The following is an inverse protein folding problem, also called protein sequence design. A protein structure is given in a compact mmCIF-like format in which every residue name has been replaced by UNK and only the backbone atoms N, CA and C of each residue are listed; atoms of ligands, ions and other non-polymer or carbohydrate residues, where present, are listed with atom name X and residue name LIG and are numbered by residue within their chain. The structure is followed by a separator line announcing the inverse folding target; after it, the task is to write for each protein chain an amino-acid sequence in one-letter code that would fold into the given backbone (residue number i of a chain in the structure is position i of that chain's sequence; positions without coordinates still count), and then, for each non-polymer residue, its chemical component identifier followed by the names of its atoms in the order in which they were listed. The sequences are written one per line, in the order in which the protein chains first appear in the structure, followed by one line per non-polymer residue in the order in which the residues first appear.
data_IF_881343628983
#
_entry.id   IF_881343628983
#
_cell.length_a   1.000
_cell.length_b   1.000
_cell.length_c   1.000
_cell.angle_alpha   90.00
_cell.angle_beta   90.00
_cell.angle_gamma   90.00
#
_symmetry.space_group_name_H-M   'P 1'
#
loop_
_entity.id
_entity.type
_entity.pdbx_description
1 polymer ?
#
# COMPACT_ATOMS: atom_id res chain seq x y z
N UNK A 1 13.49 -3.81 3.39
CA UNK A 1 12.57 -2.97 1.97
C UNK A 1 12.73 -3.30 0.61
N UNK A 2 12.19 -3.59 -0.64
CA UNK A 2 12.86 -4.14 -1.57
C UNK A 2 12.64 -3.01 -3.08
N UNK A 3 13.62 -1.92 -3.22
CA UNK A 3 13.61 -1.16 -4.28
C UNK A 3 13.24 -1.73 -5.28
N UNK A 4 12.54 -1.43 -6.43
CA UNK A 4 12.21 -1.72 -7.65
C UNK A 4 12.34 -0.18 -8.47
N UNK A 5 13.30 -0.43 -9.61
CA UNK A 5 13.45 0.33 -10.51
C UNK A 5 12.22 0.00 -11.68
N UNK A 6 11.98 0.75 -12.46
CA UNK A 6 11.52 0.49 -13.57
C UNK A 6 10.77 1.66 -14.54
N UNK A 7 11.55 1.06 -15.97
CA UNK A 7 11.28 2.58 -16.80
C UNK A 7 11.21 1.36 -18.11
N UNK A 8 10.12 1.80 -19.14
CA UNK A 8 10.11 1.06 -20.14
C UNK A 8 10.79 2.03 -21.70
N UNK A 9 11.64 2.67 -21.33
CA UNK A 9 12.25 3.77 -22.15
C UNK A 9 13.48 3.69 -22.12
N UNK A 10 14.52 3.28 -20.99
CA UNK A 10 15.58 3.15 -20.53
C UNK A 10 16.10 1.80 -19.59
N UNK A 11 16.02 0.54 -20.76
CA UNK A 11 16.29 -0.65 -20.04
C UNK A 11 17.59 -0.91 -19.82
N UNK A 12 19.02 -0.21 -19.98
CA UNK A 12 20.26 -0.14 -19.84
C UNK A 12 20.54 1.01 -18.93
N UNK A 13 19.43 1.46 -18.33
CA UNK A 13 19.71 2.06 -16.51
C UNK A 13 18.96 0.85 -15.41
N UNK A 14 17.95 0.45 -16.22
CA UNK A 14 17.51 -0.71 -15.53
C UNK A 14 18.57 -1.93 -14.64
N UNK A 15 18.77 -1.98 -16.15
CA UNK A 15 20.49 -3.15 -16.01
C UNK A 15 21.65 -2.67 -14.89
N UNK A 16 21.75 -1.76 -14.97
CA UNK A 16 22.77 -0.87 -14.46
C UNK A 16 22.02 -0.76 -12.41
N UNK A 17 21.39 -0.15 -12.55
CA UNK A 17 20.75 -0.81 -11.46
C UNK A 17 20.88 -1.69 -10.74
N UNK A 18 20.01 -2.39 -11.36
CA UNK A 18 20.82 -4.44 -10.86
C UNK A 18 21.70 -4.67 -10.76
N UNK A 19 22.77 -4.87 -11.41
CA UNK A 19 24.65 -4.58 -11.33
C UNK A 19 24.90 -4.18 -9.89
N UNK A 20 24.37 -3.10 -9.78
CA UNK A 20 24.86 -2.22 -8.67
C UNK A 20 24.34 -2.63 -7.50
N UNK A 21 23.10 -3.16 -7.12
CA UNK A 21 22.04 -3.60 -5.98
C UNK A 21 22.59 -5.10 -5.75
N UNK A 22 23.37 -5.95 -6.82
CA UNK A 22 24.18 -7.01 -6.50
C UNK A 22 25.62 -6.92 -5.71
N UNK A 23 26.21 -5.76 -6.43
CA UNK A 23 27.32 -5.44 -5.89
C UNK A 23 27.26 -5.21 -4.56
N UNK A 24 26.01 -4.36 -4.04
CA UNK A 24 26.04 -3.99 -2.29
C UNK A 24 25.44 -4.96 -1.68
N UNK A 25 24.28 -5.66 -2.34
CA UNK A 25 24.26 -7.44 -1.63
C UNK A 25 25.39 -8.36 -1.31
N UNK A 26 26.23 -8.31 -2.41
CA UNK A 26 27.44 -9.23 -2.31
C UNK A 26 28.42 -8.94 -1.38
N UNK A 27 29.03 -7.60 -1.39
CA UNK A 27 30.13 -6.81 -0.69
C UNK A 27 31.47 -6.90 -2.15
N UNK A 28 30.58 -6.79 -3.13
CA UNK A 28 31.44 -6.97 -4.58
C UNK A 28 32.21 -5.43 -5.06
N UNK A 29 33.32 -5.08 -5.40
CA UNK A 29 33.82 -4.01 -6.01
C UNK A 29 32.59 -3.60 -6.81
N UNK A 30 32.66 -2.03 -6.68
CA UNK A 30 30.99 -1.38 -7.54
C UNK A 30 31.71 -0.99 -9.03
N UNK A 31 31.02 -1.41 -10.02
CA UNK A 31 31.60 -0.86 -11.14
C UNK A 31 31.85 0.67 -11.17
N UNK A 32 32.49 0.94 -12.12
CA UNK A 32 32.71 2.39 -12.59
C UNK A 32 32.02 2.83 -13.08
N UNK A 33 30.39 3.38 -13.03
CA UNK A 33 29.26 3.78 -13.48
C UNK A 33 29.83 5.55 -14.02
N UNK A 34 29.81 5.83 -15.19
CA UNK A 34 30.03 7.39 -15.55
C UNK A 34 28.81 7.91 -14.38
N UNK A 35 28.61 9.16 -14.67
CA UNK A 35 27.68 9.72 -14.30
C UNK A 35 26.72 10.59 -15.24
N UNK A 36 25.40 10.71 -14.89
CA UNK A 36 24.84 11.36 -16.04
C UNK A 36 24.33 12.25 -15.34
N UNK A 37 24.40 14.25 -15.66
CA UNK A 37 23.71 14.95 -14.90
C UNK A 37 22.64 16.02 -16.03
N UNK A 38 23.02 15.09 -17.26
CA UNK A 38 21.91 15.81 -18.33
C UNK A 38 20.32 15.73 -18.46
N UNK A 39 19.96 16.50 -18.35
CA UNK A 39 18.65 17.13 -17.71
C UNK A 39 17.40 16.16 -19.02
N UNK A 40 17.71 16.25 -20.30
CA UNK A 40 17.03 15.53 -21.07
C UNK A 40 17.62 13.39 -21.19
N UNK A 41 18.91 13.57 -20.33
CA UNK A 41 18.82 11.87 -20.60
C UNK A 41 18.31 11.43 -18.84
N UNK A 42 18.58 9.95 -18.95
CA UNK A 42 18.60 9.12 -17.55
C UNK A 42 19.58 9.89 -16.49
N UNK A 43 18.94 10.56 -15.94
CA UNK A 43 19.80 10.72 -14.72
C UNK A 43 20.28 9.71 -13.85
N UNK A 44 22.37 9.75 -13.77
CA UNK A 44 22.53 8.61 -12.54
C UNK A 44 23.66 9.75 -12.10
N UNK A 45 23.18 9.94 -10.42
CA UNK A 45 24.52 10.72 -9.72
C UNK A 45 24.80 8.91 -8.78
N UNK A 46 26.05 8.66 -8.42
CA UNK A 46 26.60 8.48 -7.21
C UNK A 46 26.61 9.05 -6.11
N UNK A 47 26.00 8.56 -4.56
CA UNK A 47 26.44 8.99 -3.60
C UNK A 47 27.61 9.67 -3.27
N UNK A 48 27.79 10.99 -3.16
CA UNK A 48 29.22 11.35 -2.79
C UNK A 48 29.85 12.14 -4.02
N UNK A 49 28.84 11.88 -5.28
CA UNK A 49 29.68 12.84 -6.46
C UNK A 49 28.79 13.31 -6.66
N UNK A 50 27.50 13.62 -5.44
CA UNK A 50 26.40 15.44 -6.47
C UNK A 50 26.53 16.40 -5.45
N UNK A 51 27.66 16.89 -6.43
CA UNK A 51 27.50 18.91 -5.87
C UNK A 51 26.53 19.34 -6.47
N UNK A 52 26.28 19.93 -5.65
CA UNK A 52 25.48 21.48 -6.14
C UNK A 52 25.83 22.03 -7.61
N UNK A 53 27.62 21.71 -7.69
CA UNK A 53 28.35 22.19 -9.05
C UNK A 53 28.10 21.38 -9.95
N UNK A 54 27.82 20.18 -9.91
CA UNK A 54 27.94 19.21 -11.19
C UNK A 54 26.40 18.75 -11.33
N UNK A 55 25.19 18.66 -10.72
CA UNK A 55 24.02 18.87 -10.54
C UNK A 55 23.16 20.04 -10.99
N UNK A 56 23.72 21.39 -10.96
CA UNK A 56 22.75 22.54 -11.20
C UNK A 56 22.99 23.51 -9.62
N UNK A 57 22.37 24.25 -9.96
CA UNK A 57 21.69 25.04 -8.65
C UNK A 57 20.29 25.30 -9.58
N UNK A 58 19.53 25.73 -8.56
CA UNK A 58 17.48 25.24 -8.19
C UNK A 58 17.16 26.42 -9.18
N UNK A 59 17.83 27.52 -9.31
CA UNK A 59 17.14 28.73 -10.12
C UNK A 59 17.95 29.32 -11.37
N UNK A 60 18.60 28.12 -11.58
CA UNK A 60 19.96 28.37 -12.80
C UNK A 60 20.91 29.70 -13.08
N UNK A 61 20.39 30.34 -12.04
CA UNK A 61 21.51 31.59 -11.78
C UNK A 61 22.65 31.16 -11.32
N UNK A 62 23.51 29.65 -11.18
CA UNK A 62 24.65 29.22 -10.93
C UNK A 62 25.05 30.22 -9.31
N UNK A 63 23.86 30.79 -8.70
CA UNK A 63 24.54 31.44 -7.44
C UNK A 63 23.64 30.42 -6.14
N UNK A 64 24.73 29.80 -5.20
CA UNK A 64 24.71 29.25 -4.25
C UNK A 64 23.81 29.96 -2.99
N UNK A 65 22.83 29.34 -2.38
CA UNK A 65 22.24 30.08 -1.26
C UNK A 65 23.02 30.11 -0.08
N UNK A 66 23.30 31.17 0.11
CA UNK A 66 23.47 31.77 1.35
C UNK A 66 23.23 31.06 2.39
N UNK A 67 22.15 30.25 2.67
CA UNK A 67 21.93 29.90 3.93
C UNK A 67 20.88 28.59 3.41
N UNK A 68 20.23 27.94 4.58
CA UNK A 68 19.72 26.86 4.47
C UNK A 68 18.16 27.19 4.27
N UNK A 69 17.61 29.03 5.03
CA UNK A 69 16.59 29.19 4.76
C UNK A 69 16.08 29.72 2.94
N UNK A 70 17.52 30.69 2.83
CA UNK A 70 17.48 31.00 1.20
C UNK A 70 17.67 29.63 0.36
N UNK A 71 17.90 28.60 0.43
CA UNK A 71 17.63 27.36 -0.53
C UNK A 71 16.36 26.66 -0.08
N UNK A 72 16.05 26.59 0.99
CA UNK A 72 14.13 25.77 1.27
C UNK A 72 13.74 27.23 0.60
N UNK A 73 13.65 28.62 0.60
CA UNK A 73 12.78 29.22 -0.70
C UNK A 73 12.92 29.01 -1.82
N UNK A 74 14.29 28.92 -1.64
CA UNK A 74 14.52 28.72 -3.79
C UNK A 74 13.40 27.60 -4.00
N UNK A 75 13.62 26.09 -3.59
CA UNK A 75 12.97 24.89 -4.09
C UNK A 75 11.76 25.33 -3.64
N UNK A 76 11.12 26.15 -2.70
CA UNK A 76 9.23 26.32 -2.57
C UNK A 76 9.17 27.13 -3.60
N UNK A 77 9.75 28.15 -4.47
CA UNK A 77 9.35 29.22 -5.59
C UNK A 77 9.77 28.27 -6.74
N UNK A 78 10.69 27.56 -6.69
CA UNK A 78 10.93 26.38 -8.28
C UNK A 78 9.92 25.83 -8.36
N UNK A 79 9.28 24.74 -7.08
CA UNK A 79 7.68 24.14 -6.52
C UNK A 79 6.85 24.52 -7.07
N UNK A 80 6.82 25.68 -6.74
CA UNK A 80 5.19 26.70 -6.70
C UNK A 80 5.20 26.99 -8.66
N UNK A 81 6.51 27.25 -8.90
CA UNK A 81 6.00 27.63 -10.33
C UNK A 81 5.51 26.69 -11.31
N UNK A 82 5.74 25.48 -11.02
CA UNK A 82 5.72 24.26 -11.58
C UNK A 82 4.39 23.47 -11.03
N UNK A 83 3.91 23.75 -10.14
CA UNK A 83 3.12 23.06 -8.95
C UNK A 83 2.19 24.37 -8.08
N UNK A 84 1.32 24.65 -9.16
CA UNK A 84 0.19 26.24 -8.16
C UNK A 84 -0.09 25.40 -6.99
N UNK A 85 0.51 26.37 -6.23
CA UNK A 85 -0.65 25.60 -4.97
C UNK A 85 -2.07 26.44 -4.84
N UNK A 86 -3.01 25.27 -4.13
CA UNK A 86 -4.53 26.29 -4.34
C UNK A 86 -4.13 27.06 -2.74
N UNK A 87 -4.99 28.12 -3.39
CA UNK A 87 -5.11 28.67 -1.46
C UNK A 87 -6.04 27.82 -1.42
N UNK A 88 -5.68 27.98 -0.03
CA UNK A 88 -6.39 26.85 1.36
C UNK A 88 -8.26 28.00 1.67
N UNK A 89 -8.18 29.28 0.96
CA UNK A 89 -9.52 29.61 1.32
C UNK A 89 -10.48 29.43 0.20
N UNK A 90 -9.70 28.32 -0.80
CA UNK A 90 -11.12 27.38 -1.77
C UNK A 90 -11.35 25.89 -1.37
N UNK A 91 -10.75 26.08 0.44
CA UNK A 91 -11.34 24.52 0.81
C UNK A 91 -12.30 24.99 1.76
N UNK A 92 -12.96 26.43 1.86
CA UNK A 92 -14.06 26.28 2.92
C UNK A 92 -15.55 26.84 2.33
N UNK A 93 -15.58 26.22 1.04
CA UNK A 93 -17.27 26.38 0.59
C UNK A 93 -17.63 24.84 0.67
N UNK A 94 -17.74 24.35 0.76
CA UNK A 94 -18.68 22.95 1.15
C UNK A 94 -18.82 21.98 1.78
N UNK A 95 -18.16 22.38 3.67
CA UNK A 95 -18.07 21.53 5.07
C UNK A 95 -19.15 21.98 5.94
N UNK A 96 -19.10 23.42 5.72
CA UNK A 96 -20.26 23.66 6.49
C UNK A 96 -21.58 23.36 6.39
N UNK A 97 -22.20 23.16 4.98
CA UNK A 97 -23.22 23.18 4.77
C UNK A 97 -23.83 22.00 5.31
N UNK A 98 -22.78 20.77 5.13
CA UNK A 98 -23.36 19.26 5.72
C UNK A 98 -23.79 19.05 7.16
N UNK A 99 -23.55 19.94 7.83
CA UNK A 99 -23.65 20.49 9.79
C UNK A 99 -25.28 20.04 10.38
N UNK A 100 -25.60 21.09 9.25
CA UNK A 100 -27.27 21.09 9.96
C UNK A 100 -28.47 20.11 8.99
N UNK A 101 -27.52 18.96 8.69
CA UNK A 101 -29.12 17.79 8.66
C UNK A 101 -29.65 17.58 9.42
N UNK A 102 -31.22 18.63 9.75
CA UNK A 102 -32.34 18.33 10.31
C UNK A 102 -33.15 17.15 9.98
N UNK A 103 -32.63 16.88 8.43
CA UNK A 103 -33.47 15.63 7.48
C UNK A 103 -33.62 14.01 8.63
N UNK A 104 -32.18 14.31 9.35
CA UNK A 104 -32.83 13.27 9.95
C UNK A 104 -32.98 13.00 11.70
N UNK A 105 -34.23 13.42 11.62
CA UNK A 105 -34.72 13.36 13.20
C UNK A 105 -35.21 11.73 13.32
N UNK A 106 -34.69 10.91 14.10
CA UNK A 106 -35.03 9.30 13.90
C UNK A 106 -36.29 9.07 14.55
N UNK A 107 -36.74 9.93 14.85
CA UNK A 107 -38.36 9.87 15.52
C UNK A 107 -38.89 8.61 15.14
N UNK A 108 -38.54 8.53 13.53
CA UNK A 108 -39.42 6.53 13.05
C UNK A 108 -38.78 5.71 13.35
N UNK A 109 -37.19 5.99 13.37
CA UNK A 109 -36.26 4.85 14.03
C UNK A 109 -36.24 4.35 15.85
N UNK A 110 -36.43 5.52 15.90
CA UNK A 110 -36.63 5.51 17.85
C UNK A 110 -38.19 4.08 17.88
N UNK A 111 -39.25 4.66 17.01
CA UNK A 111 -40.27 4.09 17.21
C UNK A 111 -40.05 2.64 16.90
N UNK A 112 -39.51 2.36 15.71
CA UNK A 112 -39.08 1.48 14.93
C UNK A 112 -38.86 0.16 16.00
N UNK A 113 -37.61 0.48 16.85
CA UNK A 113 -36.61 -0.17 17.63
C UNK A 113 -37.50 -0.69 18.55
N UNK A 114 -38.59 0.27 19.11
CA UNK A 114 -39.36 0.05 20.66
C UNK A 114 -40.25 -1.26 19.98
N UNK A 115 -40.95 -1.36 18.70
CA UNK A 115 -41.63 -2.44 18.20
C UNK A 115 -40.85 -3.77 17.59
N UNK A 116 -39.23 -3.33 17.81
CA UNK A 116 -38.55 -4.61 17.86
C UNK A 116 -37.89 -5.26 18.68
N UNK A 117 -38.38 -5.06 19.93
CA UNK A 117 -38.04 -5.34 21.10
C UNK A 117 -39.42 -6.21 21.46
N UNK A 118 -40.25 -6.55 21.30
CA UNK A 118 -41.28 -6.47 21.45
C UNK A 118 -41.76 -7.77 20.38
N UNK A 119 -40.96 -7.65 19.30
CA UNK A 119 -40.92 -9.48 18.96
C UNK A 119 -40.02 -10.37 19.70
N UNK A 120 -40.18 -11.25 19.97
CA UNK A 120 -39.48 -12.24 20.60
C UNK A 120 -38.19 -13.08 19.47
N UNK A 121 -37.36 -12.97 20.15
CA UNK A 121 -36.17 -14.05 19.31
C UNK A 121 -36.63 -15.12 18.99
N UNK A 122 -37.20 -15.77 19.72
CA UNK A 122 -37.64 -17.12 19.63
C UNK A 122 -38.51 -17.07 17.80
N UNK A 123 -38.95 -16.38 17.62
CA UNK A 123 -40.15 -16.58 16.46
C UNK A 123 -39.50 -16.49 14.99
N UNK A 124 -38.38 -16.11 15.23
CA UNK A 124 -37.07 -15.75 13.78
C UNK A 124 -36.45 -16.39 13.14
N UNK A 125 -36.29 -17.66 14.13
CA UNK A 125 -35.45 -18.85 13.77
C UNK A 125 -35.80 -20.06 13.02
N UNK A 126 -37.60 -19.93 13.20
CA UNK A 126 -38.32 -21.05 12.21
C UNK A 126 -39.05 -20.07 10.95
N UNK A 127 -38.49 -18.77 10.48
CA UNK A 127 -39.40 -18.24 9.25
C UNK A 127 -38.54 -18.72 8.33
N UNK A 128 -39.44 -19.90 7.37
CA UNK A 128 -39.03 -20.32 6.51
C UNK A 128 -38.51 -18.80 5.00
N UNK A 129 -39.07 -17.56 5.46
CA UNK A 129 -38.53 -16.88 4.60
C UNK A 129 -36.89 -16.42 5.00
N UNK A 130 -36.15 -16.82 5.95
CA UNK A 130 -34.87 -17.00 5.77
C UNK A 130 -34.15 -18.27 6.10
N UNK A 131 -34.66 -19.52 5.91
CA UNK A 131 -34.41 -20.27 5.50
C UNK A 131 -33.31 -20.60 4.45
N UNK A 132 -31.84 -20.34 5.18
CA UNK A 132 -30.92 -20.04 3.94
C UNK A 132 -30.27 -21.64 3.63
N UNK A 133 -30.55 -22.31 2.82
CA UNK A 133 -30.40 -23.42 2.69
C UNK A 133 -29.04 -23.96 2.07
N UNK A 134 -28.76 -22.98 1.20
CA UNK A 134 -27.73 -23.22 0.44
C UNK A 134 -26.26 -22.99 1.33
N UNK A 135 -26.59 -21.79 2.44
CA UNK A 135 -25.71 -21.83 3.44
C UNK A 135 -25.88 -23.09 4.15
N UNK A 136 -26.56 -23.46 4.52
CA UNK A 136 -26.74 -25.00 5.71
C UNK A 136 -25.89 -25.94 4.54
N UNK A 137 -26.12 -26.24 3.85
CA UNK A 137 -25.56 -26.96 2.52
C UNK A 137 -23.81 -26.78 2.66
N UNK A 138 -23.57 -25.34 2.22
CA UNK A 138 -22.08 -25.35 2.30
C UNK A 138 -21.29 -24.98 3.51
N UNK A 139 -22.30 -25.10 4.87
CA UNK A 139 -21.51 -25.34 6.63
C UNK A 139 -21.07 -26.81 6.36
N UNK A 140 -22.22 -27.73 6.02
CA UNK A 140 -22.12 -29.00 6.11
C UNK A 140 -20.76 -29.85 5.37
N UNK A 141 -20.89 -28.61 4.17
CA UNK A 141 -19.90 -29.61 3.32
C UNK A 141 -18.40 -29.14 3.70
N UNK A 142 -18.33 -28.49 3.55
CA UNK A 142 -17.07 -27.33 4.70
C UNK A 142 -16.36 -28.57 5.98
N UNK A 143 -17.52 -28.66 6.88
CA UNK A 143 -17.84 -29.88 7.93
C UNK A 143 -16.75 -31.13 7.61
N UNK A 144 -17.91 -31.26 6.70
CA UNK A 144 -17.12 -33.16 6.39
C UNK A 144 -15.89 -33.02 5.52
N UNK A 145 -15.27 -31.74 4.25
CA UNK A 145 -13.73 -32.09 4.35
C UNK A 145 -12.72 -31.44 5.25
N UNK A 146 -13.66 -31.15 6.51
CA UNK A 146 -12.17 -31.05 7.14
C UNK A 146 -12.27 -31.96 8.31
N UNK A 147 -13.13 -32.79 8.31
CA UNK A 147 -13.10 -34.03 9.28
C UNK A 147 -12.05 -35.22 8.19
N UNK A 148 -12.22 -35.33 7.05
CA UNK A 148 -11.64 -35.86 6.00
C UNK A 148 -10.07 -35.53 5.89
N UNK A 149 -9.51 -34.45 5.93
CA UNK A 149 -8.58 -33.71 5.63
C UNK A 149 -7.57 -34.06 7.28
N UNK A 150 -8.58 -33.87 8.56
CA UNK A 150 -7.98 -34.08 9.95
C UNK A 150 -7.29 -35.44 10.18
N UNK A 151 -8.32 -36.45 9.22
CA UNK A 151 -8.16 -37.62 9.06
C UNK A 151 -7.07 -38.60 8.48
N UNK A 152 -6.74 -37.70 7.16
CA UNK A 152 -5.96 -37.74 6.51
C UNK A 152 -4.26 -37.85 6.73
N UNK A 153 -4.52 -36.37 7.40
CA UNK A 153 -3.17 -35.67 8.06
C UNK A 153 -2.83 -36.61 9.30
N UNK A 154 -3.67 -37.63 10.03
CA UNK A 154 -3.57 -38.17 11.05
C UNK A 154 -2.75 -39.70 10.63
N UNK A 155 -3.42 -40.00 9.44
CA UNK A 155 -3.10 -41.14 8.79
C UNK A 155 -1.73 -41.00 8.33
N UNK A 156 -1.11 -40.13 7.66
CA UNK A 156 0.00 -40.08 6.96
C UNK A 156 1.04 -39.51 8.11
N UNK A 157 0.69 -38.88 8.80
CA UNK A 157 1.76 -39.09 10.18
C UNK A 157 1.96 -40.40 10.94
N UNK A 158 0.96 -41.23 11.07
CA UNK A 158 1.23 -42.41 11.83
C UNK A 158 2.02 -43.36 10.29
N UNK A 159 1.48 -43.42 9.38
CA UNK A 159 2.54 -44.02 8.31
C UNK A 159 4.07 -43.83 8.79
N UNK A 160 4.14 -42.60 8.53
CA UNK A 160 5.75 -41.83 8.51
C UNK A 160 6.52 -42.22 9.87
N UNK A 161 5.42 -42.53 10.90
CA UNK A 161 5.96 -42.92 12.29
C UNK A 161 6.29 -44.63 12.10
N UNK A 162 5.38 -45.30 11.89
CA UNK A 162 5.94 -46.40 11.15
C UNK A 162 6.70 -46.92 10.44
N UNK A 163 7.02 -46.05 9.27
CA UNK A 163 8.24 -46.42 8.64
C UNK A 163 9.42 -45.68 9.46
N UNK A 164 9.64 -45.22 10.02
CA UNK A 164 10.63 -44.66 10.85
C UNK A 164 11.00 -45.45 12.04
N UNK A 165 10.06 -46.50 12.37
CA UNK A 165 10.00 -47.64 13.66
C UNK A 165 10.77 -48.70 12.56
N UNK A 166 10.62 -48.83 11.55
CA UNK A 166 10.80 -50.38 10.69
C UNK A 166 12.33 -49.68 10.23
N UNK A 167 12.94 -48.91 10.33
CA UNK A 167 14.26 -48.72 9.45
C UNK A 167 15.34 -47.90 10.47
N UNK A 168 14.94 -48.22 11.85
CA UNK A 168 15.62 -48.09 12.57
C UNK A 168 15.83 -48.79 13.74
#
# INVERSE_FOLDING_TARGET
ERFKAFSTTAESLVAKCKTLLSCYAFHEPKPSIQQNTDINKPLYVNAGNDSLESIGHITGAGIPPNNYKDAMREWKEAFQENFPQEDENKKQSSSADIVEDKKFAEYEIDIADENKKQSSSADIVEDKKFAEYEIDIAVEEKRRELEMFIREKKNRKALAEKSRRQNG
#
